data_IF_860891962343
#
_entry.id   IF_860891962343
#
_cell.length_a   1.000
_cell.length_b   1.000
_cell.length_c   1.000
_cell.angle_alpha   90.00
_cell.angle_beta   90.00
_cell.angle_gamma   90.00
#
_symmetry.space_group_name_H-M   'P 1'
#
loop_
_entity.id
_entity.type
_entity.pdbx_description
1 polymer ?
#
# COMPACT_ATOMS: atom_id res chain seq x y z
N UNK A 1 13.94 16.24 6.20
CA UNK A 1 12.99 16.27 4.64
C UNK A 1 12.13 15.42 5.01
N UNK A 2 11.50 15.68 4.28
CA UNK A 2 9.84 14.69 3.88
C UNK A 2 10.59 13.62 3.11
N UNK A 3 9.77 12.52 3.42
CA UNK A 3 9.90 11.44 1.57
C UNK A 3 10.20 11.94 0.07
N UNK A 4 8.75 12.83 0.10
CA UNK A 4 8.15 13.56 -0.82
C UNK A 4 9.64 14.45 -1.66
N UNK A 5 10.62 14.66 -0.74
CA UNK A 5 12.00 15.75 -1.32
C UNK A 5 12.25 14.63 -1.74
N UNK A 6 13.27 13.53 -1.36
CA UNK A 6 14.17 12.33 -1.67
C UNK A 6 13.28 12.34 -3.18
N UNK A 7 12.12 11.56 -2.99
CA UNK A 7 11.97 11.13 -4.26
C UNK A 7 11.61 12.05 -5.73
N UNK A 8 11.25 13.52 -5.10
CA UNK A 8 11.42 14.50 -6.39
C UNK A 8 12.92 14.81 -6.80
N UNK A 9 14.14 14.66 -6.09
CA UNK A 9 15.24 14.80 -5.83
C UNK A 9 16.03 13.68 -6.55
N UNK A 10 15.46 12.21 -6.53
CA UNK A 10 15.76 11.56 -7.35
C UNK A 10 15.25 11.01 -8.87
N UNK A 11 14.05 11.65 -8.77
CA UNK A 11 13.46 11.96 -10.27
C UNK A 11 14.30 12.97 -11.22
N UNK A 12 14.80 14.06 -10.47
CA UNK A 12 15.11 14.88 -11.23
C UNK A 12 16.92 14.26 -11.33
N UNK A 13 17.34 13.62 -10.46
CA UNK A 13 18.43 13.20 -11.14
C UNK A 13 18.17 11.97 -12.76
N UNK A 14 17.47 11.98 -12.13
CA UNK A 14 17.43 10.42 -13.16
C UNK A 14 16.40 10.32 -14.79
N UNK A 15 15.62 11.92 -14.47
CA UNK A 15 14.76 12.26 -15.57
C UNK A 15 15.28 12.93 -16.87
N UNK A 16 16.54 13.29 -17.16
CA UNK A 16 17.42 13.68 -18.27
C UNK A 16 17.55 11.65 -19.07
N UNK A 17 17.53 11.35 -18.62
CA UNK A 17 18.01 9.49 -18.81
C UNK A 17 16.65 9.03 -19.94
N UNK A 18 15.45 9.53 -18.79
CA UNK A 18 13.83 8.87 -19.41
C UNK A 18 13.47 9.63 -20.77
N UNK A 19 13.88 8.80 -21.63
CA UNK A 19 12.95 8.60 -22.81
C UNK A 19 11.43 9.25 -22.74
N UNK A 20 10.94 10.40 -22.03
CA UNK A 20 9.65 10.77 -21.99
C UNK A 20 8.53 10.70 -23.11
N UNK A 21 9.24 10.68 -24.58
CA UNK A 21 8.28 10.35 -25.59
C UNK A 21 8.00 9.04 -26.12
N UNK A 22 9.26 7.83 -25.31
CA UNK A 22 8.47 6.61 -25.80
C UNK A 22 8.96 5.86 -25.11
N UNK A 23 7.57 6.05 -23.83
CA UNK A 23 7.74 4.84 -22.56
C UNK A 23 6.60 4.29 -23.13
N UNK A 24 7.27 2.48 -23.01
CA UNK A 24 6.40 1.28 -23.07
C UNK A 24 6.25 0.41 -21.73
N UNK A 25 5.54 -0.40 -21.67
CA UNK A 25 5.55 -1.15 -20.62
C UNK A 25 7.40 -2.03 -20.30
N UNK A 26 7.40 -2.43 -21.53
CA UNK A 26 9.50 -2.91 -20.98
C UNK A 26 9.83 -1.53 -20.46
N UNK A 27 10.03 -0.38 -21.42
CA UNK A 27 10.71 0.35 -20.39
C UNK A 27 10.77 0.60 -18.93
N UNK A 28 9.47 0.92 -18.64
CA UNK A 28 8.64 1.15 -16.82
C UNK A 28 9.52 0.35 -16.29
N UNK A 29 9.46 -1.30 -16.66
CA UNK A 29 10.00 -2.33 -15.99
C UNK A 29 11.82 -2.20 -15.74
N UNK A 30 12.70 -0.83 -16.24
CA UNK A 30 13.89 -0.92 -16.05
C UNK A 30 14.07 0.80 -15.82
N UNK A 31 13.19 1.92 -15.49
CA UNK A 31 13.37 2.88 -15.40
C UNK A 31 14.52 3.35 -13.98
N UNK A 32 14.53 2.67 -13.21
CA UNK A 32 14.84 2.60 -11.91
C UNK A 32 16.09 1.40 -11.69
N UNK A 33 17.14 1.74 -10.50
CA UNK A 33 17.69 0.78 -10.11
C UNK A 33 17.27 -0.15 -9.66
N UNK A 34 15.81 0.11 -8.85
CA UNK A 34 15.53 -0.31 -7.85
C UNK A 34 13.86 -1.31 -8.71
N UNK A 35 14.21 -2.49 -8.30
CA UNK A 35 12.80 -3.23 -9.10
C UNK A 35 11.55 -2.93 -8.98
N UNK A 36 11.58 -2.84 -7.64
CA UNK A 36 10.29 -2.35 -6.63
C UNK A 36 9.61 -1.13 -6.70
N UNK A 37 10.45 -0.35 -7.12
CA UNK A 37 9.57 1.14 -7.50
C UNK A 37 9.63 0.50 -9.10
N UNK A 38 9.80 0.07 -9.86
CA UNK A 38 9.57 -0.07 -11.40
C UNK A 38 8.52 -1.15 -11.10
N UNK A 39 7.91 -2.57 -10.82
CA UNK A 39 7.02 -2.93 -10.49
C UNK A 39 5.66 -2.24 -9.99
N UNK A 40 6.26 -0.97 -8.81
CA UNK A 40 5.16 -0.32 -8.35
C UNK A 40 4.25 0.84 -9.57
N UNK A 41 5.20 1.30 -10.33
CA UNK A 41 4.93 2.05 -11.14
C UNK A 41 3.91 1.08 -12.24
N UNK A 42 4.16 0.07 -12.72
CA UNK A 42 2.99 -1.26 -13.11
C UNK A 42 2.10 -0.73 -13.11
N UNK A 43 2.23 -1.55 -11.04
CA UNK A 43 1.08 -1.87 -10.47
C UNK A 43 0.37 -0.68 -10.57
N UNK A 44 -0.10 0.94 -10.37
CA UNK A 44 -0.43 1.86 -10.07
C UNK A 44 -1.31 2.07 -11.64
N UNK A 45 -0.43 1.35 -12.76
CA UNK A 45 -1.19 1.56 -14.13
C UNK A 45 -2.60 0.48 -13.85
N UNK A 46 -2.04 -0.73 -13.68
CA UNK A 46 -3.02 -1.79 -13.23
C UNK A 46 -4.25 -1.53 -12.43
N UNK A 47 -3.57 -0.70 -11.42
CA UNK A 47 -4.88 -0.05 -10.42
C UNK A 47 -5.87 0.64 -10.72
N UNK A 48 -4.85 1.41 -11.22
CA UNK A 48 -5.94 2.73 -12.26
C UNK A 48 -7.09 2.40 -13.00
N UNK A 49 -6.99 1.52 -14.37
CA UNK A 49 -7.26 0.77 -15.09
C UNK A 49 -8.30 -0.15 -14.10
N UNK A 50 -8.24 -1.09 -13.44
CA UNK A 50 -9.28 -2.10 -12.12
C UNK A 50 -10.44 -1.26 -11.75
N UNK A 51 -10.08 0.31 -11.26
CA UNK A 51 -10.66 0.74 -10.75
C UNK A 51 -11.67 2.06 -11.80
N UNK A 52 -10.88 2.16 -13.11
CA UNK A 52 -11.92 2.90 -13.93
C UNK A 52 -12.79 1.80 -14.64
N UNK A 53 -12.08 0.47 -14.83
CA UNK A 53 -13.48 -0.43 -15.22
C UNK A 53 -14.42 -0.43 -14.34
N UNK A 54 -14.35 -0.76 -13.14
CA UNK A 54 -15.00 -1.29 -12.14
C UNK A 54 -16.37 0.48 -12.02
N UNK A 55 -15.61 1.11 -11.99
CA UNK A 55 -16.42 2.42 -12.07
C UNK A 55 -17.49 2.59 -13.05
N UNK A 56 -17.19 1.83 -14.39
CA UNK A 56 -17.65 2.38 -15.28
C UNK A 56 -19.17 0.98 -16.10
N UNK A 57 -19.14 0.72 -15.11
CA UNK A 57 -19.99 -0.83 -15.15
C UNK A 57 -21.11 0.10 -14.54
N UNK A 58 -22.27 -0.93 -16.11
CA UNK A 58 -23.78 -0.33 -15.81
C UNK A 58 -24.35 -1.87 -15.55
N UNK A 59 -26.18 -0.97 -15.02
CA UNK A 59 -26.66 -2.35 -14.26
C UNK A 59 -27.49 -3.20 -15.15
N UNK A 60 -27.31 -3.31 -16.56
CA UNK A 60 -27.34 -4.07 -17.55
C UNK A 60 -26.58 -5.23 -17.77
N UNK A 61 -25.46 -5.51 -18.14
CA UNK A 61 -24.83 -6.02 -18.30
C UNK A 61 -24.79 -7.29 -16.74
N UNK A 62 -24.21 -8.65 -17.49
CA UNK A 62 -23.43 -9.32 -16.75
C UNK A 62 -21.75 -9.63 -16.81
N UNK A 63 -20.94 -8.88 -15.67
CA UNK A 63 -19.88 -8.95 -15.91
C UNK A 63 -18.94 -10.41 -15.76
N UNK A 64 -20.05 -11.01 -14.51
CA UNK A 64 -19.73 -12.29 -13.54
C UNK A 64 -19.63 -13.34 -14.68
N UNK A 65 -20.42 -13.72 -15.80
CA UNK A 65 -20.04 -14.45 -16.79
C UNK A 65 -18.77 -14.71 -17.10
N UNK A 66 -18.41 -16.07 -17.58
CA UNK A 66 -16.96 -16.67 -18.01
C UNK A 66 -16.53 -15.73 -18.93
N UNK A 67 -17.30 -15.61 -20.21
CA UNK A 67 -16.92 -15.22 -20.98
C UNK A 67 -16.34 -13.72 -21.32
N UNK A 68 -17.81 -13.08 -20.44
CA UNK A 68 -17.25 -11.19 -20.35
C UNK A 68 -16.06 -11.31 -19.14
N UNK A 69 -15.47 -12.26 -18.53
CA UNK A 69 -14.27 -12.24 -17.34
C UNK A 69 -12.98 -11.99 -18.52
N UNK A 70 -13.12 -13.43 -19.06
CA UNK A 70 -12.25 -13.74 -20.49
C UNK A 70 -11.96 -12.52 -21.22
N UNK A 71 -12.83 -11.88 -22.16
CA UNK A 71 -12.83 -10.56 -22.98
C UNK A 71 -11.96 -9.83 -21.90
N UNK A 72 -12.49 -9.30 -20.73
CA UNK A 72 -12.37 -8.03 -20.04
C UNK A 72 -10.29 -8.49 -19.85
N UNK A 73 -10.15 -9.58 -19.25
CA UNK A 73 -8.45 -10.08 -18.85
C UNK A 73 -7.57 -9.95 -20.37
N UNK A 74 -8.07 -10.28 -21.29
CA UNK A 74 -8.06 -10.13 -22.69
C UNK A 74 -7.35 -8.76 -23.19
N UNK A 75 -8.51 -7.80 -23.21
CA UNK A 75 -8.53 -6.45 -23.07
C UNK A 75 -7.75 -5.52 -21.84
N UNK A 76 -7.15 -5.93 -21.20
CA UNK A 76 -6.39 -5.66 -19.80
C UNK A 76 -4.98 -5.98 -20.56
N UNK A 77 -4.95 -7.09 -21.60
CA UNK A 77 -3.49 -8.05 -21.81
C UNK A 77 -2.51 -7.67 -22.90
N UNK A 78 -4.29 -6.93 -23.69
CA UNK A 78 -3.91 -5.95 -24.57
C UNK A 78 -3.11 -4.43 -24.61
N UNK A 79 -4.14 -4.02 -23.14
CA UNK A 79 -3.35 -2.45 -23.26
C UNK A 79 -2.35 -2.48 -22.09
N UNK A 80 -1.54 -3.64 -21.53
CA UNK A 80 -0.38 -4.10 -20.84
C UNK A 80 0.53 -4.03 -21.73
N UNK A 81 0.58 -4.46 -22.99
CA UNK A 81 1.81 -4.11 -24.25
C UNK A 81 1.77 -3.15 -24.88
N UNK A 82 0.74 -2.18 -24.45
CA UNK A 82 0.17 -1.07 -25.50
C UNK A 82 0.51 0.25 -24.93
N UNK A 83 1.47 0.23 -23.69
CA UNK A 83 1.08 0.56 -22.56
C UNK A 83 1.85 2.33 -23.57
N UNK A 84 1.30 3.48 -23.66
CA UNK A 84 1.34 4.78 -23.55
C UNK A 84 0.89 6.17 -23.20
N UNK A 85 2.07 6.82 -22.38
CA UNK A 85 1.80 7.47 -21.16
C UNK A 85 2.22 9.01 -21.66
N UNK A 86 1.38 9.80 -21.22
CA UNK A 86 1.85 11.36 -21.54
C UNK A 86 2.99 11.69 -20.35
N UNK A 87 4.23 12.47 -20.88
CA UNK A 87 5.15 13.17 -20.57
C UNK A 87 5.32 13.80 -19.33
N UNK A 88 4.18 14.21 -19.46
CA UNK A 88 3.26 14.86 -18.02
C UNK A 88 2.99 14.55 -16.79
N UNK A 89 3.16 13.07 -17.08
CA UNK A 89 2.50 12.41 -15.93
C UNK A 89 3.40 11.46 -15.11
N UNK A 90 4.58 11.18 -16.06
CA UNK A 90 5.45 10.60 -15.43
C UNK A 90 6.28 10.85 -14.25
N UNK A 91 6.78 12.13 -13.66
CA UNK A 91 7.22 12.61 -12.47
C UNK A 91 6.51 12.19 -11.61
N UNK A 92 4.90 12.39 -11.49
CA UNK A 92 4.04 11.84 -10.54
C UNK A 92 4.07 10.51 -10.11
N UNK A 93 4.16 9.37 -11.35
CA UNK A 93 3.70 8.05 -11.19
C UNK A 93 5.20 7.28 -10.48
N UNK A 94 6.17 8.13 -11.05
CA UNK A 94 7.56 7.67 -10.51
C UNK A 94 7.61 8.13 -8.82
N UNK A 95 7.58 9.49 -8.64
CA UNK A 95 7.72 9.84 -7.25
C UNK A 95 6.26 9.50 -6.32
N UNK A 96 5.23 8.75 -7.10
CA UNK A 96 4.20 8.20 -6.25
C UNK A 96 4.97 6.63 -5.56
N UNK A 97 4.97 6.19 -6.61
CA UNK A 97 5.93 4.64 -6.57
C UNK A 97 7.32 4.60 -5.58
N UNK A 98 7.87 5.45 -6.05
CA UNK A 98 8.73 5.83 -4.35
C UNK A 98 8.40 6.00 -3.41
N UNK A 99 7.61 6.42 -2.82
CA UNK A 99 6.92 6.76 -1.61
C UNK A 99 6.19 5.33 -1.06
N UNK A 100 5.47 4.73 -2.26
CA UNK A 100 5.03 3.39 -2.28
C UNK A 100 5.81 2.29 -1.77
N UNK A 101 6.80 2.00 -2.06
CA UNK A 101 8.32 1.48 -2.05
C UNK A 101 8.75 1.47 -0.48
N UNK A 102 8.83 2.91 -0.39
CA UNK A 102 9.29 3.43 1.20
C UNK A 102 8.24 3.01 2.08
N UNK A 103 7.20 2.96 1.84
CA UNK A 103 6.12 2.71 2.89
C UNK A 103 5.98 1.04 2.98
N UNK A 104 6.35 0.31 2.04
CA UNK A 104 6.25 -0.98 1.99
C UNK A 104 8.08 -1.64 3.08
N UNK A 105 8.89 -1.03 2.73
CA UNK A 105 10.08 -1.22 3.01
C UNK A 105 9.80 -0.70 4.71
N UNK A 106 9.51 -0.13 5.20
CA UNK A 106 9.23 1.01 6.29
C UNK A 106 8.33 -0.09 7.18
N UNK A 107 7.32 -0.78 6.56
CA UNK A 107 6.18 -0.97 7.34
C UNK A 107 5.32 -2.41 6.51
N UNK A 108 5.76 -3.53 5.86
CA UNK A 108 5.16 -4.75 5.02
C UNK A 108 3.87 -4.82 5.01
N UNK A 109 4.08 -5.30 7.10
CA UNK A 109 2.55 -5.93 7.10
C UNK A 109 1.53 -5.09 7.08
N UNK A 110 1.64 -3.42 7.84
CA UNK A 110 0.45 -2.74 7.43
C UNK A 110 0.40 -2.60 5.71
N UNK A 111 1.15 -2.17 4.87
CA UNK A 111 1.63 -2.01 3.58
C UNK A 111 0.73 -3.17 2.74
N UNK A 112 1.12 -4.29 2.64
CA UNK A 112 0.00 -5.61 2.16
C UNK A 112 -1.22 -5.60 2.13
N UNK A 113 -1.29 -5.55 3.49
CA UNK A 113 -2.83 -5.23 4.17
C UNK A 113 -3.64 -4.36 3.28
N UNK A 114 -3.11 -3.06 3.42
CA UNK A 114 -3.87 -1.85 3.05
C UNK A 114 -3.90 -1.96 1.28
N UNK A 115 -2.67 -2.64 0.75
CA UNK A 115 -2.77 -2.64 -0.89
C UNK A 115 -3.78 -3.26 -1.41
N UNK A 116 -3.35 -5.17 -0.38
CA UNK A 116 -4.72 -5.91 -1.18
C UNK A 116 -6.07 -5.41 -1.17
N UNK A 117 -6.70 -4.93 0.25
CA UNK A 117 -7.71 -4.59 -0.31
C UNK A 117 -8.63 -3.04 -1.04
N UNK A 118 -6.97 -2.40 -2.12
CA UNK A 118 -8.03 -1.24 -2.13
C UNK A 118 -8.79 -1.54 -3.26
N UNK A 119 -9.68 -1.29 -2.71
CA UNK A 119 -11.21 -1.09 -3.99
C UNK A 119 -11.75 -2.26 -4.21
N UNK A 120 -11.31 -3.15 -2.81
CA UNK A 120 -11.92 -4.54 -2.73
C UNK A 120 -12.85 -4.53 -1.38
N UNK A 121 -14.11 -5.11 -1.46
CA UNK A 121 -14.66 -5.31 0.18
C UNK A 121 -13.87 -7.24 0.78
N UNK A 122 -14.06 -7.93 -0.52
CA UNK A 122 -13.15 -9.22 -0.41
C UNK A 122 -12.24 -9.65 -1.30
N UNK A 123 -11.49 -10.54 -0.57
CA UNK A 123 -10.38 -10.92 -1.51
C UNK A 123 -10.44 -12.46 -1.89
N UNK A 124 -9.88 -13.18 -2.96
CA UNK A 124 -9.65 -14.69 -3.20
C UNK A 124 -7.85 -14.62 -3.65
N UNK A 125 -8.14 -16.08 -3.79
CA UNK A 125 -6.74 -16.42 -4.21
C UNK A 125 -6.45 -15.69 -5.56
N UNK A 126 -7.39 -15.37 -6.59
CA UNK A 126 -6.87 -14.99 -7.52
C UNK A 126 -6.53 -13.63 -7.55
N UNK A 127 -6.88 -12.97 -7.00
CA UNK A 127 -6.50 -11.47 -6.11
C UNK A 127 -5.26 -11.51 -5.88
N UNK A 128 -4.82 -12.44 -4.83
CA UNK A 128 -3.20 -12.58 -3.91
C UNK A 128 -2.35 -12.88 -4.76
N UNK A 129 -2.81 -13.86 -5.94
CA UNK A 129 -1.83 -14.64 -7.27
C UNK A 129 -1.91 -13.43 -8.27
N UNK A 130 -2.56 -12.51 -8.07
CA UNK A 130 -2.47 -11.06 -9.08
C UNK A 130 -1.87 -10.20 -8.09
N UNK A 131 -1.41 -9.92 -6.98
CA UNK A 131 -0.95 -8.92 -6.39
C UNK A 131 0.64 -9.93 -6.09
N UNK A 132 0.54 -11.41 -5.43
CA UNK A 132 2.02 -11.31 -5.39
C UNK A 132 3.31 -10.95 -6.51
N UNK A 133 2.77 -10.76 -8.12
CA UNK A 133 4.19 -10.14 -8.72
C UNK A 133 4.20 -9.00 -8.74
N UNK A 134 3.60 -8.11 -7.68
CA UNK A 134 4.32 -7.20 -7.62
C UNK A 134 5.45 -6.70 -6.24
N UNK A 135 5.10 -7.92 -5.89
CA UNK A 135 6.27 -7.71 -4.30
C UNK A 135 7.43 -8.87 -4.33
N UNK A 136 8.06 -8.91 -5.09
CA UNK A 136 9.22 -10.16 -5.21
C UNK A 136 9.97 -9.77 -3.69
N UNK A 137 10.33 -9.45 -2.78
CA UNK A 137 10.79 -9.62 -1.63
C UNK A 137 9.87 -10.10 -0.79
N UNK A 138 8.51 -10.00 -0.79
CA UNK A 138 7.33 -11.09 0.09
C UNK A 138 6.96 -12.08 -0.59
N UNK A 139 7.23 -12.41 -1.72
CA UNK A 139 6.82 -13.51 -2.67
C UNK A 139 6.05 -15.06 -1.75
N UNK A 140 6.63 -14.88 -0.96
CA UNK A 140 6.62 -16.27 0.59
C UNK A 140 4.92 -15.92 1.08
N UNK A 141 5.08 -14.34 1.70
CA UNK A 141 4.05 -14.40 2.31
C UNK A 141 2.91 -14.12 1.71
N UNK A 142 2.81 -14.09 -0.07
CA UNK A 142 1.74 -14.02 -0.62
C UNK A 142 1.14 -15.50 -0.60
N UNK A 143 2.32 -16.77 -0.83
CA UNK A 143 1.85 -17.91 -1.16
C UNK A 143 1.18 -18.53 -0.03
N UNK A 144 1.90 -18.14 1.52
CA UNK A 144 1.52 -18.80 2.63
C UNK A 144 -0.37 -18.40 2.69
N UNK A 145 -0.15 -16.75 2.74
CA UNK A 145 -1.56 -16.32 2.31
C UNK A 145 -2.57 -17.46 1.29
N UNK A 146 -2.07 -17.27 -0.04
CA UNK A 146 -2.82 -18.03 -0.71
C UNK A 146 -3.49 -19.96 -0.03
N UNK A 147 -2.12 -20.17 0.49
CA UNK A 147 -2.39 -21.39 0.96
C UNK A 147 -3.37 -21.09 1.99
N UNK A 148 -3.79 -20.64 2.73
CA UNK A 148 -4.35 -20.11 4.03
C UNK A 148 -5.83 -19.63 3.51
N UNK A 149 -6.16 -19.01 2.73
CA UNK A 149 -7.35 -18.78 1.82
C UNK A 149 -8.01 -19.90 1.68
N UNK A 150 -7.58 -21.23 1.09
CA UNK A 150 -8.06 -22.51 0.79
C UNK A 150 -9.08 -23.29 1.65
N UNK A 151 -8.82 -22.78 3.23
CA UNK A 151 -9.65 -23.35 4.44
C UNK A 151 -10.68 -22.77 4.50
N UNK A 152 -11.07 -21.58 3.89
CA UNK A 152 -11.88 -20.37 4.41
C UNK A 152 -13.54 -21.33 3.53
N UNK A 153 -14.58 -21.12 3.67
CA UNK A 153 -15.78 -21.78 3.27
C UNK A 153 -16.08 -21.12 1.85
N UNK A 154 -15.52 -20.05 1.24
CA UNK A 154 -15.57 -19.78 0.05
C UNK A 154 -14.40 -19.46 -0.63
N UNK A 155 -13.21 -19.56 -0.05
CA UNK A 155 -11.74 -19.23 -0.49
C UNK A 155 -11.80 -17.71 -0.78
N UNK A 156 -12.38 -16.83 0.07
CA UNK A 156 -12.40 -15.35 0.02
C UNK A 156 -12.70 -15.11 1.57
N UNK A 157 -11.85 -13.60 2.10
CA UNK A 157 -11.57 -13.38 3.31
C UNK A 157 -11.64 -11.89 3.01
N UNK A 158 -12.35 -11.38 4.15
CA UNK A 158 -12.64 -9.95 4.78
C UNK A 158 -11.12 -9.23 5.38
N UNK A 159 -11.10 -8.23 5.05
CA UNK A 159 -9.82 -7.36 5.81
C UNK A 159 -9.45 -7.81 6.84
N UNK A 160 -10.02 -8.00 8.37
CA UNK A 160 -9.71 -8.05 9.33
C UNK A 160 -9.40 -9.39 9.39
N UNK A 161 -9.69 -10.59 8.25
CA UNK A 161 -9.16 -12.30 8.47
C UNK A 161 -7.53 -12.23 7.85
N UNK A 162 -7.02 -10.97 7.00
CA UNK A 162 -5.98 -10.93 6.57
C UNK A 162 -5.17 -10.18 7.11
N UNK A 163 -5.32 -9.28 7.80
CA UNK A 163 -4.88 -8.69 9.07
C UNK A 163 -4.24 -9.75 9.81
N UNK A 164 -5.16 -10.52 10.10
CA UNK A 164 -4.85 -11.36 11.21
C UNK A 164 -3.76 -12.85 10.64
N UNK A 165 -3.74 -12.73 9.69
CA UNK A 165 -3.22 -13.92 8.63
C UNK A 165 -1.52 -13.47 8.35
N UNK A 166 -1.61 -11.84 7.81
CA UNK A 166 -0.27 -11.17 7.74
C UNK A 166 0.43 -10.93 8.97
N UNK A 167 0.13 -10.70 10.31
CA UNK A 167 0.24 -10.55 11.64
C UNK A 167 0.70 -11.61 12.23
N UNK A 168 0.04 -12.76 11.58
CA UNK A 168 0.85 -14.43 11.38
C UNK A 168 2.33 -14.52 10.99
N UNK A 169 2.73 -13.78 10.37
CA UNK A 169 3.62 -13.84 9.29
C UNK A 169 5.07 -13.22 10.21
N UNK A 170 5.23 -12.17 11.16
CA UNK A 170 5.91 -11.50 11.71
C UNK A 170 7.03 -10.41 11.05
N UNK A 171 5.99 -9.83 10.05
CA UNK A 171 6.78 -9.35 9.03
C UNK A 171 7.80 -8.12 10.12
N UNK A 172 8.96 -8.17 9.78
CA UNK A 172 9.47 -6.82 10.39
C UNK A 172 10.03 -5.62 8.58
N UNK A 173 10.56 -5.09 9.04
CA UNK A 173 10.97 -3.95 7.81
C UNK A 173 11.78 -4.64 6.99
N UNK A 174 11.65 -4.38 5.72
CA UNK A 174 12.75 -5.40 4.26
C UNK A 174 13.94 -4.52 4.21
N UNK A 175 15.00 -4.89 5.15
CA UNK A 175 16.22 -4.81 4.96
C UNK A 175 16.85 -4.79 3.76
N UNK A 176 16.61 -5.71 3.13
CA UNK A 176 16.94 -5.51 0.94
C UNK A 176 17.00 -4.02 0.90
N UNK A 177 15.12 -3.81 0.61
CA UNK A 177 14.67 -2.73 0.07
C UNK A 177 14.88 -1.36 0.68
N UNK A 178 15.38 -1.38 2.16
CA UNK A 178 15.72 -0.66 2.47
C UNK A 178 17.42 -0.11 2.29
N UNK A 179 17.95 -1.15 1.90
CA UNK A 179 19.66 -0.38 1.81
C UNK A 179 19.64 -0.27 0.44
N UNK A 180 18.75 -0.90 -0.35
CA UNK A 180 18.40 -0.37 -2.08
C UNK A 180 17.97 1.56 -2.61
N UNK A 181 17.01 1.21 -1.26
CA UNK A 181 16.30 2.91 -1.59
C UNK A 181 17.36 3.31 -0.75
N UNK A 182 18.03 3.54 0.36
CA UNK A 182 19.16 4.29 0.85
C UNK A 182 20.53 4.40 -0.22
N UNK A 183 20.84 3.24 -1.03
CA UNK A 183 21.79 3.57 -1.95
C UNK A 183 21.49 4.38 -3.34
N UNK A 184 19.94 4.47 -3.41
CA UNK A 184 19.53 5.40 -4.77
C UNK A 184 18.98 6.94 -4.48
N UNK A 185 18.35 6.82 -3.32
CA UNK A 185 17.99 8.07 -2.79
C UNK A 185 18.70 8.81 -2.06
N UNK A 186 19.99 8.54 -0.92
CA UNK A 186 20.32 8.85 0.08
C UNK A 186 19.90 9.95 1.09
N UNK A 187 18.61 8.81 1.42
CA UNK A 187 17.87 8.80 2.37
C UNK A 187 18.65 8.54 4.34
N UNK A 188 18.47 9.47 4.84
CA UNK A 188 18.30 8.95 6.57
C UNK A 188 17.44 7.81 6.92
N UNK A 189 18.68 7.07 7.22
CA UNK A 189 17.67 5.72 7.88
C UNK A 189 16.79 6.03 8.93
N UNK A 190 16.98 6.98 9.48
CA UNK A 190 15.97 7.73 10.56
C UNK A 190 14.77 7.93 10.04
N UNK A 191 14.32 8.11 8.68
CA UNK A 191 13.19 8.51 8.46
C UNK A 191 12.63 7.26 7.76
N UNK A 192 12.81 6.16 7.86
CA UNK A 192 12.45 4.83 7.43
C UNK A 192 11.88 4.66 9.02
N UNK A 193 12.43 4.82 10.07
CA UNK A 193 11.85 4.88 11.70
C UNK A 193 11.15 5.80 11.41
N UNK A 194 10.96 7.24 10.92
CA UNK A 194 10.11 7.64 11.18
C UNK A 194 8.34 7.22 10.61
N UNK A 195 8.59 6.74 9.70
CA UNK A 195 7.53 6.15 8.96
C UNK A 195 6.76 4.82 9.73
N UNK A 196 7.87 4.16 10.42
CA UNK A 196 7.72 3.39 11.27
C UNK A 196 6.90 3.66 12.75
N UNK A 197 7.45 4.25 13.48
CA UNK A 197 7.69 5.56 14.74
C UNK A 197 6.28 6.39 14.90
N UNK A 198 5.52 6.70 13.54
CA UNK A 198 4.11 7.07 13.67
C UNK A 198 3.27 6.44 14.80
N UNK A 199 3.54 4.97 15.08
CA UNK A 199 2.76 4.16 15.72
C UNK A 199 2.83 3.66 17.23
N UNK A 200 4.42 3.48 17.13
CA UNK A 200 4.53 2.62 18.32
C UNK A 200 5.03 2.86 19.50
N UNK A 201 4.97 3.97 20.16
CA UNK A 201 4.79 4.57 22.01
C UNK A 201 3.81 5.48 22.86
N UNK A 202 2.72 5.12 22.00
CA UNK A 202 1.56 6.08 23.14
C UNK A 202 0.22 5.29 23.39
N UNK A 203 1.08 3.51 23.63
CA UNK A 203 0.17 2.64 24.54
C UNK A 203 -0.22 3.68 25.65
N UNK A 204 0.60 4.61 26.54
CA UNK A 204 -0.01 5.19 27.35
C UNK A 204 -1.14 6.13 27.31
N UNK A 205 -1.44 6.35 26.51
CA UNK A 205 -3.05 7.01 26.36
C UNK A 205 -3.75 6.20 26.31
N UNK A 206 -3.89 4.87 26.15
CA UNK A 206 -4.88 3.60 26.20
C UNK A 206 -4.88 3.13 27.34
N UNK A 207 -6.22 2.60 27.73
CA UNK A 207 -5.98 1.29 28.85
C UNK A 207 -5.66 -0.18 28.09
N UNK A 208 -4.66 -0.18 27.15
CA UNK A 208 -4.32 -1.13 26.15
C UNK A 208 -2.52 -1.78 26.39
N UNK A 209 -2.11 -3.50 26.52
CA UNK A 209 -1.51 -4.07 26.81
C UNK A 209 -0.80 -3.67 25.16
N UNK A 210 0.86 -3.62 24.58
CA UNK A 210 0.89 -3.55 23.12
C UNK A 210 0.27 -4.48 22.21
N UNK A 211 -0.16 -5.87 22.60
CA UNK A 211 -0.80 -6.10 21.53
C UNK A 211 -2.04 -5.76 21.17
N UNK A 212 -2.81 -5.82 22.36
CA UNK A 212 -4.25 -4.97 22.06
C UNK A 212 -4.29 -3.75 21.63
N UNK A 213 -2.90 -2.72 21.54
CA UNK A 213 -2.57 -1.17 20.79
C UNK A 213 -2.67 -1.94 19.82
N UNK A 214 -2.03 -2.56 19.39
CA UNK A 214 -1.14 -3.10 17.87
C UNK A 214 -2.39 -3.17 16.92
N UNK A 215 -3.52 -4.51 17.93
CA UNK A 215 -5.05 -4.48 17.55
C UNK A 215 -5.67 -2.83 17.03
N UNK A 216 -5.68 -2.18 18.24
CA UNK A 216 -6.62 -0.56 17.92
C UNK A 216 -5.95 0.11 16.90
N UNK A 217 -4.50 0.15 16.64
CA UNK A 217 -4.41 0.58 15.85
C UNK A 217 -4.26 0.42 14.03
N UNK A 218 -4.75 -0.77 13.82
CA UNK A 218 -5.07 -1.63 13.02
C UNK A 218 -6.41 -1.51 12.12
N UNK A 219 -7.49 -1.77 13.79
CA UNK A 219 -8.46 -1.15 13.81
C UNK A 219 -8.83 0.22 13.17
N UNK A 220 -8.27 1.50 13.58
CA UNK A 220 -8.31 3.04 13.27
C UNK A 220 -8.09 3.14 11.59
N UNK A 221 -6.77 2.71 11.71
CA UNK A 221 -6.12 2.68 10.33
C UNK A 221 -6.81 2.27 9.27
N UNK A 222 -8.55 1.30 9.26
CA UNK A 222 -9.35 0.63 8.71
C UNK A 222 -10.32 1.30 8.70
N UNK A 223 -10.67 2.59 9.51
CA UNK A 223 -12.08 3.28 9.33
C UNK A 223 -12.19 3.72 7.69
N UNK A 224 -12.93 4.40 7.32
CA UNK A 224 -13.07 4.55 5.75
C UNK A 224 -13.27 6.56 5.94
N UNK A 225 -13.07 7.03 7.05
CA UNK A 225 -12.55 8.56 7.01
C UNK A 225 -11.89 8.76 8.44
N UNK A 226 -11.26 10.07 8.20
CA UNK A 226 -10.53 11.07 9.61
C UNK A 226 -10.97 10.80 10.74
N UNK A 227 -12.73 11.27 10.42
CA UNK A 227 -13.85 11.66 11.31
C UNK A 227 -13.80 10.39 12.19
N UNK A 228 -14.22 9.49 11.32
CA UNK A 228 -14.74 7.75 12.46
C UNK A 228 -13.33 7.45 12.83
N UNK A 229 -12.10 7.41 12.33
CA UNK A 229 -11.04 7.31 13.10
C UNK A 229 -10.82 8.07 14.10
N UNK A 230 -10.41 9.17 14.11
CA UNK A 230 -10.63 10.28 15.44
C UNK A 230 -11.95 10.30 16.24
N UNK A 231 -13.54 9.48 16.56
CA UNK A 231 -13.89 9.10 17.46
C UNK A 231 -13.83 8.06 18.08
N UNK A 232 -13.07 7.04 17.18
CA UNK A 232 -12.77 5.82 17.90
C UNK A 232 -11.72 5.77 18.51
N UNK A 233 -10.95 7.07 18.41
CA UNK A 233 -9.24 7.10 19.07
C UNK A 233 -9.95 8.14 20.71
N UNK A 234 -10.79 8.52 20.43
CA UNK A 234 -11.21 9.57 22.08
C UNK A 234 -11.55 9.31 22.49
N UNK A 235 -12.76 7.70 22.40
CA UNK A 235 -13.62 6.83 23.37
C UNK A 235 -12.85 6.20 23.85
N UNK A 236 -11.53 5.37 23.29
CA UNK A 236 -10.43 4.59 23.89
C UNK A 236 -9.68 5.14 24.67
N UNK A 237 -9.73 6.71 24.80
CA UNK A 237 -8.16 7.27 25.71
C UNK A 237 -8.96 6.50 27.15
N UNK A 238 -7.58 6.91 27.83
CA UNK A 238 -7.83 7.05 29.82
C UNK A 238 -8.67 8.47 29.69
N UNK A 239 -9.50 8.08 31.04
CA UNK A 239 -10.07 9.03 32.03
C UNK A 239 -9.42 10.60 32.08
N UNK A 240 -8.20 10.47 32.43
CA UNK A 240 -6.69 11.34 32.25
C UNK A 240 -6.43 12.49 31.48
N UNK A 241 -7.03 11.64 30.03
CA UNK A 241 -6.51 12.35 28.52
C UNK A 241 -7.79 12.42 28.07
N UNK A 242 -9.13 12.42 28.47
CA UNK A 242 -10.27 12.79 27.56
C UNK A 242 -10.18 14.01 27.60
N UNK A 243 -9.58 15.11 28.54
CA UNK A 243 -9.81 16.21 28.82
C UNK A 243 -8.97 17.13 28.13
N UNK A 244 -7.76 16.28 27.60
CA UNK A 244 -6.71 16.55 27.54
C UNK A 244 -6.59 16.57 25.70
N UNK A 245 -7.49 17.53 25.36
CA UNK A 245 -7.24 17.22 23.71
C UNK A 245 -5.80 17.73 23.20
N UNK A 246 -4.92 19.02 23.53
CA UNK A 246 -3.92 19.25 23.59
C UNK A 246 -2.64 18.64 23.70
N UNK A 247 -2.63 17.24 23.91
CA UNK A 247 -1.75 16.45 24.56
C UNK A 247 -0.89 16.22 23.44
N UNK A 248 0.64 16.70 23.65
CA UNK A 248 1.46 16.34 22.38
C UNK A 248 1.37 15.00 21.74
N UNK A 249 1.26 14.07 22.82
CA UNK A 249 1.24 12.40 22.21
C UNK A 249 -0.45 11.93 21.44
N UNK A 250 -1.55 12.51 21.96
CA UNK A 250 -2.85 12.89 21.42
C UNK A 250 -2.34 13.24 19.71
N UNK A 251 -2.25 14.60 19.51
CA UNK A 251 -2.14 15.32 18.67
C UNK A 251 -1.17 14.48 17.41
N UNK A 252 -0.05 13.69 18.47
CA UNK A 252 0.67 13.24 17.13
C UNK A 252 -0.18 11.78 16.66
N UNK A 253 -0.36 11.05 17.40
CA UNK A 253 -1.69 10.32 17.09
C UNK A 253 -2.26 10.39 16.22
N UNK A 254 -2.86 11.81 16.11
CA UNK A 254 -4.47 12.55 15.14
C UNK A 254 -3.43 12.75 13.84
N UNK A 255 -2.26 13.14 13.96
CA UNK A 255 -1.66 13.45 12.78
C UNK A 255 -1.52 12.18 12.17
N UNK A 256 -0.68 11.43 13.31
CA UNK A 256 -0.03 10.22 12.05
C UNK A 256 -1.30 9.74 11.49
N UNK A 257 -2.11 9.24 12.12
CA UNK A 257 -3.31 8.96 11.49
C UNK A 257 -4.13 9.60 10.18
N UNK A 258 -4.00 11.14 10.51
CA UNK A 258 -4.71 12.13 9.08
C UNK A 258 -3.75 11.71 8.01
N UNK A 259 -2.32 11.38 8.00
CA UNK A 259 -1.71 11.19 6.77
C UNK A 259 -1.97 9.78 5.69
N UNK A 260 -2.55 8.82 6.76
CA UNK A 260 -3.47 7.77 6.10
C UNK A 260 -4.63 7.81 5.10
N UNK A 261 -5.50 9.09 5.42
CA UNK A 261 -6.67 9.40 4.65
C UNK A 261 -6.38 10.80 3.69
#
# INVERSE_FOLDING_TARGET
>A
MSINHYATNFYKKISSKIDTNNITGDKLLNITQCNNINLFIIKKIYDDWLNNFNKNKIPFFDYDNKETKEAQKNFMNILSRHIKIKSSIIPNIIIEAIKETVKLAANPSNYIVNDTFKNLNEINGENLKARKKYYPYHKDVFDKLISDIQHFENNTIEKTDLIKLVAKQNLNECEILIKELNSILAIDKNLFIKIDNNYSHNEELFNMNKKEYDSFLLEIKSCNTFQEATEIILDNLKDNYKYKLNDPKLIKILTSIKENY
#
